data_IF_607986379518
#
_entry.id   IF_607986379518
#
_cell.length_a   1.000
_cell.length_b   1.000
_cell.length_c   1.000
_cell.angle_alpha   90.00
_cell.angle_beta   90.00
_cell.angle_gamma   90.00
#
_symmetry.space_group_name_H-M   'P 1'
#
loop_
_entity.id
_entity.type
_entity.pdbx_description
1 polymer ?
#
# COMPACT_ATOMS: atom_id res chain seq x y z
N UNK A 1 29.15 10.14 -11.82
CA UNK A 1 28.19 9.33 -11.09
C UNK A 1 27.29 9.34 -11.78
N UNK A 2 26.69 8.35 -12.26
CA UNK A 2 25.27 8.39 -13.08
C UNK A 2 24.32 8.24 -12.01
N UNK A 3 23.44 9.40 -11.78
CA UNK A 3 22.64 9.27 -10.65
C UNK A 3 21.04 8.41 -11.31
N UNK A 4 21.37 7.09 -10.38
CA UNK A 4 19.81 5.93 -10.58
C UNK A 4 18.94 7.06 -10.86
N UNK A 5 18.04 6.51 -11.54
CA UNK A 5 16.71 7.30 -12.22
C UNK A 5 15.83 7.03 -10.38
N UNK A 6 15.26 8.36 -10.00
CA UNK A 6 14.72 8.01 -9.08
C UNK A 6 13.64 7.31 -8.80
N UNK A 7 12.51 7.10 -10.37
CA UNK A 7 11.69 6.35 -10.34
C UNK A 7 11.90 4.79 -10.42
N UNK A 8 12.97 4.56 -10.55
CA UNK A 8 13.19 3.16 -10.81
C UNK A 8 13.86 3.03 -9.32
N UNK A 9 14.22 3.34 -8.81
CA UNK A 9 14.60 2.99 -7.43
C UNK A 9 13.59 2.88 -6.79
N UNK A 10 12.42 4.27 -6.50
CA UNK A 10 11.34 3.68 -6.39
C UNK A 10 10.39 2.33 -6.75
N UNK A 11 10.53 2.20 -7.69
CA UNK A 11 9.39 1.34 -8.19
C UNK A 11 10.04 0.26 -8.05
N UNK A 12 11.45 -0.75 -7.88
CA UNK A 12 12.66 -1.49 -7.18
C UNK A 12 11.77 -1.79 -5.64
N UNK A 13 12.40 -0.36 -4.99
CA UNK A 13 12.20 -0.71 -3.61
C UNK A 13 10.19 -0.90 -3.50
N UNK A 14 9.41 -0.53 -4.05
CA UNK A 14 8.01 -0.78 -4.37
C UNK A 14 7.50 -2.28 -4.56
N UNK A 15 8.13 -2.73 -5.66
CA UNK A 15 8.08 -4.18 -5.71
C UNK A 15 8.66 -5.06 -4.34
N UNK A 16 10.02 -4.87 -3.79
CA UNK A 16 10.26 -5.79 -3.22
C UNK A 16 9.66 -5.72 -1.84
N UNK A 17 9.53 -4.55 -1.55
CA UNK A 17 8.61 -4.27 0.05
C UNK A 17 6.86 -4.60 -0.23
N UNK A 18 6.53 -4.91 -1.66
CA UNK A 18 5.15 -4.80 -1.65
C UNK A 18 4.85 -6.55 -1.30
N UNK A 19 5.79 -7.11 -1.40
CA UNK A 19 5.74 -8.21 -0.63
C UNK A 19 5.75 -9.16 0.62
N UNK A 20 6.47 -7.92 1.56
CA UNK A 20 5.98 -7.79 3.21
C UNK A 20 4.74 -8.40 3.39
N UNK A 21 3.90 -7.85 3.12
CA UNK A 21 2.51 -8.19 3.58
C UNK A 21 2.29 -9.85 3.64
N UNK A 22 2.43 -10.41 2.73
CA UNK A 22 2.54 -11.89 2.59
C UNK A 22 3.85 -12.60 3.01
N UNK A 23 4.91 -12.27 2.98
CA UNK A 23 5.46 -12.65 4.13
C UNK A 23 5.97 -12.90 5.20
N UNK A 24 5.12 -12.05 5.92
CA UNK A 24 5.25 -11.48 7.38
C UNK A 24 3.56 -11.89 8.29
N UNK A 25 2.45 -11.85 7.53
CA UNK A 25 1.28 -12.30 7.80
C UNK A 25 0.57 -13.31 7.59
N UNK A 26 1.35 -14.83 6.63
CA UNK A 26 0.86 -15.65 6.31
C UNK A 26 -0.53 -15.25 5.10
N UNK A 27 -1.11 -16.79 5.08
CA UNK A 27 -2.19 -16.31 4.19
C UNK A 27 -3.25 -15.44 4.84
N UNK A 28 -2.99 -14.23 3.89
CA UNK A 28 -4.14 -12.87 4.17
C UNK A 28 -5.20 -13.49 3.89
N UNK A 29 -5.78 -13.35 3.13
CA UNK A 29 -7.10 -14.23 2.78
C UNK A 29 -8.22 -14.96 3.77
N UNK A 30 -7.60 -15.91 4.13
CA UNK A 30 -7.63 -16.72 5.26
C UNK A 30 -8.00 -15.50 6.11
N UNK A 31 -7.55 -14.98 6.73
CA UNK A 31 -8.33 -13.97 7.85
C UNK A 31 -9.39 -13.37 7.57
N UNK A 32 -9.93 -12.92 6.61
CA UNK A 32 -11.09 -11.88 6.15
C UNK A 32 -12.02 -13.35 5.93
N UNK A 33 -11.56 -14.69 5.29
CA UNK A 33 -12.84 -15.04 5.17
C UNK A 33 -13.37 -15.97 6.76
N UNK A 34 -12.42 -16.03 7.52
CA UNK A 34 -13.00 -16.14 8.83
C UNK A 34 -14.13 -15.10 9.13
N UNK A 35 -13.99 -13.93 9.11
CA UNK A 35 -14.92 -13.05 9.41
C UNK A 35 -16.17 -13.04 8.39
N UNK A 36 -16.37 -13.77 7.70
CA UNK A 36 -17.31 -13.65 6.01
C UNK A 36 -16.86 -12.45 5.36
N UNK A 37 -15.85 -11.90 5.30
CA UNK A 37 -15.29 -10.91 4.20
C UNK A 37 -14.92 -11.82 3.31
N UNK A 38 -15.05 -11.39 1.98
CA UNK A 38 -14.53 -12.23 0.92
C UNK A 38 -12.59 -11.63 0.60
N UNK A 39 -11.86 -12.36 1.14
CA UNK A 39 -10.35 -12.54 1.14
C UNK A 39 -9.54 -12.22 0.42
N UNK A 40 -10.29 -13.08 -0.88
CA UNK A 40 -9.45 -12.34 -2.37
C UNK A 40 -9.45 -11.03 -3.11
N UNK A 41 -10.97 -10.55 -2.59
CA UNK A 41 -11.36 -9.01 -2.88
C UNK A 41 -10.69 -8.25 -2.03
N UNK A 42 -10.54 -8.40 -0.49
CA UNK A 42 -9.82 -7.57 0.38
C UNK A 42 -8.24 -8.06 -0.04
N UNK A 43 -7.52 -8.82 -0.16
CA UNK A 43 -6.34 -8.66 -0.36
C UNK A 43 -5.52 -7.73 -1.89
N UNK A 44 -7.16 -7.67 -2.79
CA UNK A 44 -7.03 -7.09 -4.03
C UNK A 44 -7.01 -5.81 -3.71
N UNK A 45 -7.93 -5.03 -3.46
CA UNK A 45 -7.97 -3.89 -2.60
C UNK A 45 -7.08 -3.54 -2.22
N UNK A 46 -6.10 -4.20 -1.21
CA UNK A 46 -4.86 -3.26 -0.66
C UNK A 46 -4.14 -3.34 -1.91
N UNK A 47 -3.83 -4.10 -2.45
CA UNK A 47 -2.37 -4.44 -3.76
C UNK A 47 -3.36 -3.25 -4.74
N UNK A 48 -4.29 -2.79 -5.27
CA UNK A 48 -4.62 -1.68 -5.92
C UNK A 48 -4.78 -0.05 -5.10
N UNK A 49 -4.45 -0.41 -3.66
CA UNK A 49 -4.46 1.06 -3.27
C UNK A 49 -2.91 1.21 -3.29
N UNK A 50 -2.28 0.54 -3.04
CA UNK A 50 -0.77 0.58 -3.39
C UNK A 50 -0.32 0.96 -4.77
N UNK A 51 -0.67 0.12 -5.85
CA UNK A 51 -0.06 0.36 -7.08
C UNK A 51 -0.65 2.07 -7.56
N UNK A 52 -1.68 2.51 -6.85
CA UNK A 52 -2.65 3.78 -6.91
C UNK A 52 -1.57 5.03 -6.69
N UNK A 53 -1.26 4.66 -5.46
CA UNK A 53 -0.38 5.66 -5.10
C UNK A 53 0.84 6.32 -6.05
N UNK A 54 1.65 5.38 -6.71
CA UNK A 54 2.50 5.55 -7.73
C UNK A 54 1.61 6.16 -9.02
N UNK A 55 0.69 6.26 -9.54
CA UNK A 55 -0.29 6.66 -10.06
C UNK A 55 -0.43 8.19 -9.72
N UNK A 56 -1.20 8.61 -8.50
CA UNK A 56 -1.48 9.51 -7.85
C UNK A 56 -0.51 10.28 -7.41
N UNK A 57 0.79 10.42 -7.24
CA UNK A 57 1.93 10.85 -7.37
C UNK A 57 2.45 11.09 -8.90
N UNK A 58 1.94 10.93 -10.24
CA UNK A 58 2.55 10.77 -11.28
C UNK A 58 1.47 12.51 -11.37
N UNK A 59 0.25 11.89 -11.26
CA UNK A 59 -0.70 13.11 -11.75
C UNK A 59 -0.91 14.49 -11.03
N UNK A 60 -0.49 14.53 -9.73
CA UNK A 60 -0.39 15.72 -8.97
C UNK A 60 0.50 16.86 -8.99
N UNK A 61 0.42 17.80 -9.30
CA UNK A 61 1.48 18.69 -8.84
C UNK A 61 1.29 19.76 -7.52
N UNK A 62 2.65 19.59 -6.56
CA UNK A 62 3.21 19.96 -5.65
C UNK A 62 4.00 20.59 -5.64
N UNK A 63 4.12 21.82 -4.83
CA UNK A 63 5.55 22.40 -4.32
C UNK A 63 6.08 21.57 -4.24
N UNK A 64 7.90 21.18 -4.44
CA UNK A 64 8.59 20.47 -4.10
C UNK A 64 9.60 20.51 -3.34
N UNK A 65 9.20 21.45 -2.59
CA UNK A 65 9.82 22.26 -1.20
C UNK A 65 9.21 21.35 0.06
N UNK A 66 8.36 20.73 0.05
CA UNK A 66 7.73 20.38 1.20
C UNK A 66 7.75 18.72 0.83
N UNK A 67 8.10 17.79 0.39
CA UNK A 67 8.05 16.42 0.32
C UNK A 67 6.67 16.12 0.79
N UNK A 68 5.75 16.35 0.79
CA UNK A 68 4.61 15.99 1.40
C UNK A 68 3.39 14.68 0.53
N UNK A 69 3.90 15.32 -0.78
CA UNK A 69 3.46 14.91 -1.69
C UNK A 69 3.21 13.35 -2.43
N UNK A 70 4.12 12.27 -1.78
CA UNK A 70 4.20 10.90 -1.51
C UNK A 70 3.76 10.72 -0.61
N UNK A 71 3.80 10.98 0.70
CA UNK A 71 3.20 10.51 2.24
C UNK A 71 1.70 11.13 2.04
N UNK A 72 1.15 11.94 1.18
CA UNK A 72 -0.44 12.35 1.25
C UNK A 72 -0.71 11.60 0.46
N UNK A 73 -0.32 11.18 -0.67
CA UNK A 73 -0.97 10.46 -2.36
C UNK A 73 -0.88 9.29 -1.11
N UNK A 74 0.03 8.69 -0.75
CA UNK A 74 -0.30 7.35 0.41
C UNK A 74 -1.16 6.89 1.04
N UNK A 75 -1.35 8.22 2.14
CA UNK A 75 -2.20 8.42 2.94
C UNK A 75 -3.39 8.30 2.06
N UNK A 76 -4.24 9.12 1.18
CA UNK A 76 -5.51 8.91 0.42
C UNK A 76 -5.63 7.77 -0.08
N UNK A 77 -4.53 6.66 -0.79
CA UNK A 77 -4.59 5.80 -1.55
C UNK A 77 -4.90 4.71 -0.33
N UNK A 78 -4.12 4.66 0.49
CA UNK A 78 -4.64 3.46 1.70
C UNK A 78 -5.18 3.70 2.62
N UNK A 79 -5.98 5.17 2.88
CA UNK A 79 -7.13 4.99 4.22
C UNK A 79 -8.12 4.13 4.04
N UNK A 80 -8.64 4.03 2.43
CA UNK A 80 -9.77 2.79 2.75
C UNK A 80 -9.55 2.03 3.06
N UNK A 81 -8.59 1.27 3.12
CA UNK A 81 -8.10 -0.14 3.52
C UNK A 81 -7.64 -0.54 4.80
N UNK A 82 -6.76 0.64 5.05
CA UNK A 82 -6.39 1.04 6.63
C UNK A 82 -7.73 0.54 7.42
N UNK A 83 -8.91 1.41 7.27
CA UNK A 83 -10.19 1.17 8.06
C UNK A 83 -10.69 0.21 8.23
N UNK A 84 -10.79 -0.48 6.95
CA UNK A 84 -11.06 -1.78 7.29
C UNK A 84 -10.06 -3.27 8.06
N UNK A 85 -8.51 -2.64 7.58
CA UNK A 85 -7.32 -3.39 8.62
C UNK A 85 -8.11 -3.48 10.15
N UNK A 86 -8.64 -1.82 10.10
CA UNK A 86 -8.60 -1.09 11.82
C UNK A 86 -10.10 -2.14 12.58
N UNK A 87 -11.01 -2.41 11.47
CA UNK A 87 -12.32 -2.84 11.85
C UNK A 87 -11.75 -4.26 11.84
N UNK A 88 -10.74 -4.90 11.91
CA UNK A 88 -10.73 -6.37 11.62
C UNK A 88 -10.04 -7.16 12.72
N UNK A 89 -10.59 -7.57 13.50
CA UNK A 89 -9.73 -8.43 14.85
C UNK A 89 -8.50 -9.26 14.13
N UNK A 90 -7.38 -9.00 14.96
CA UNK A 90 -6.25 -9.67 14.23
C UNK A 90 -5.15 -9.53 13.46
N UNK A 91 -5.72 -8.11 13.21
CA UNK A 91 -4.68 -7.07 12.19
C UNK A 91 -3.78 -5.99 12.72
N UNK A 92 -4.06 -6.02 14.07
CA UNK A 92 -3.27 -5.10 14.54
C UNK A 92 -2.64 -5.36 15.96
N UNK A 93 -1.54 -4.98 16.12
CA UNK A 93 -0.48 -5.07 17.40
C UNK A 93 -0.84 -5.57 18.55
N UNK A 94 -0.71 -6.99 19.01
CA UNK A 94 -1.04 -7.87 19.72
C UNK A 94 -1.47 -6.82 21.36
#
# INVERSE_FOLDING_TARGET
>A
MRRFPYPLLCTLFGLVLGWLPALVHGPIPYKFNVLGIRGAVAVWAFYSARLLIGFLVGITSWPGRWFLRGPLCGVIAMFPVTVIALATPGCGPP
#
